data_IF_131126464475
#
_entry.id   IF_131126464475
#
_cell.length_a   1.000
_cell.length_b   1.000
_cell.length_c   1.000
_cell.angle_alpha   90.00
_cell.angle_beta   90.00
_cell.angle_gamma   90.00
#
_symmetry.space_group_name_H-M   'P 1'
#
loop_
_entity.id
_entity.type
_entity.pdbx_description
1 polymer ?
#
# COMPACT_ATOMS: atom_id res chain seq x y z
N UNK A 1 2.63 -10.90 36.73
CA UNK A 1 3.33 -11.29 35.30
C UNK A 1 2.83 -9.46 34.40
N UNK A 2 3.33 -9.76 33.56
CA UNK A 2 2.51 -9.09 32.08
C UNK A 2 2.12 -9.47 30.97
N UNK A 3 0.65 -8.47 30.98
CA UNK A 3 0.21 -9.13 29.58
C UNK A 3 0.47 -10.09 28.43
N UNK A 4 1.93 -9.55 28.21
CA UNK A 4 2.89 -9.93 27.68
C UNK A 4 3.21 -11.87 27.54
N UNK A 5 3.56 -11.86 29.15
CA UNK A 5 4.43 -13.41 29.50
C UNK A 5 2.78 -13.81 29.42
N UNK A 6 1.89 -13.82 29.25
CA UNK A 6 0.88 -14.59 29.43
C UNK A 6 0.25 -14.87 27.93
N UNK A 7 0.50 -13.50 26.91
CA UNK A 7 0.02 -13.98 25.51
C UNK A 7 1.49 -15.13 24.75
N UNK A 8 2.76 -15.37 25.56
CA UNK A 8 3.60 -16.01 24.95
C UNK A 8 3.49 -17.48 26.16
N UNK A 9 2.23 -17.63 26.98
CA UNK A 9 1.88 -18.65 27.65
C UNK A 9 0.78 -19.52 26.91
N UNK A 10 0.29 -18.78 25.52
CA UNK A 10 -0.89 -19.33 24.97
C UNK A 10 -2.11 -18.77 25.27
N UNK A 11 -2.27 -18.06 26.52
CA UNK A 11 -3.20 -16.84 26.98
C UNK A 11 -4.08 -16.32 26.09
N UNK A 12 -5.19 -16.53 25.61
CA UNK A 12 -5.73 -15.10 24.51
C UNK A 12 -7.42 -14.93 25.37
N UNK A 13 -7.71 -14.04 24.50
CA UNK A 13 -9.78 -13.74 24.58
C UNK A 13 -9.46 -13.50 26.25
N UNK A 14 -10.56 -14.15 26.39
CA UNK A 14 -11.54 -13.95 27.62
C UNK A 14 -10.58 -14.38 28.85
N UNK A 15 -9.74 -15.62 28.58
CA UNK A 15 -8.97 -15.99 29.59
C UNK A 15 -7.47 -15.17 29.99
N UNK A 16 -7.45 -14.12 29.20
CA UNK A 16 -6.33 -13.17 29.27
C UNK A 16 -6.48 -12.68 30.40
N UNK A 17 -7.90 -12.15 30.41
CA UNK A 17 -8.52 -11.10 31.78
C UNK A 17 -8.80 -11.92 33.02
N UNK A 18 -9.17 -12.93 32.66
CA UNK A 18 -9.56 -14.29 34.27
C UNK A 18 -8.35 -14.40 34.25
N UNK A 19 -7.04 -14.62 33.44
CA UNK A 19 -5.38 -14.84 34.27
C UNK A 19 -5.22 -13.44 35.11
N UNK A 20 -5.49 -12.31 34.44
CA UNK A 20 -5.07 -11.23 35.23
C UNK A 20 -5.73 -10.97 36.57
N UNK A 21 -6.99 -11.01 36.80
CA UNK A 21 -7.62 -11.35 37.56
C UNK A 21 -7.19 -12.08 39.05
N UNK A 22 -6.66 -13.63 38.67
CA UNK A 22 -6.13 -14.67 39.25
C UNK A 22 -4.91 -14.26 39.97
N UNK A 23 -4.18 -13.70 38.40
CA UNK A 23 -2.37 -13.26 39.63
C UNK A 23 -3.01 -11.77 40.21
N UNK A 24 -3.91 -11.41 40.31
CA UNK A 24 -4.03 -9.97 41.03
C UNK A 24 -4.94 -10.73 42.62
N UNK A 25 -5.36 -11.74 42.71
CA UNK A 25 -5.77 -11.99 43.26
C UNK A 25 -4.54 -13.29 44.23
N UNK A 26 -3.94 -13.60 43.58
CA UNK A 26 -2.89 -14.72 43.80
C UNK A 26 -1.79 -13.65 45.07
N UNK A 27 -1.64 -12.71 44.04
CA UNK A 27 -0.49 -11.75 45.15
C UNK A 27 -1.35 -10.51 46.28
N UNK A 28 -2.80 -10.48 46.10
CA UNK A 28 -3.39 -10.24 47.50
C UNK A 28 -3.33 -10.94 48.53
N UNK A 29 -3.29 -12.78 48.25
CA UNK A 29 -3.03 -13.49 49.14
C UNK A 29 -1.66 -13.56 49.02
N UNK A 30 -0.34 -12.86 49.10
CA UNK A 30 0.75 -12.53 48.99
C UNK A 30 1.73 -13.98 48.46
N UNK A 31 0.63 -15.04 47.53
CA UNK A 31 2.17 -16.00 46.84
C UNK A 31 2.99 -15.71 46.03
N UNK A 32 3.99 -16.22 46.20
CA UNK A 32 5.28 -15.67 45.89
C UNK A 32 5.45 -15.84 44.26
N UNK A 33 6.34 -14.63 43.67
CA UNK A 33 6.33 -14.28 42.17
C UNK A 33 6.41 -15.60 41.84
N UNK A 34 7.18 -16.63 41.89
CA UNK A 34 7.47 -17.80 41.16
C UNK A 34 6.63 -18.65 41.06
N UNK A 35 5.61 -18.74 42.23
CA UNK A 35 4.36 -19.29 42.38
C UNK A 35 3.66 -19.32 41.72
N UNK A 36 3.31 -18.02 41.61
CA UNK A 36 2.11 -16.83 40.65
C UNK A 36 2.59 -17.67 39.34
N UNK A 37 3.53 -17.71 38.96
CA UNK A 37 4.09 -18.03 37.51
C UNK A 37 3.89 -19.37 36.88
N UNK A 38 4.31 -19.88 37.93
CA UNK A 38 4.01 -21.61 38.11
C UNK A 38 2.78 -22.23 38.16
N UNK A 39 1.60 -21.55 38.56
CA UNK A 39 0.41 -21.82 38.83
C UNK A 39 -0.12 -21.67 37.55
N UNK A 40 -0.28 -20.36 37.42
CA UNK A 40 -0.83 -19.82 36.03
C UNK A 40 -0.36 -20.16 34.70
N UNK A 41 1.10 -21.27 34.80
CA UNK A 41 1.73 -22.34 33.31
C UNK A 41 1.04 -23.53 33.70
N UNK A 42 0.78 -24.51 34.83
CA UNK A 42 0.70 -25.51 35.07
C UNK A 42 -1.36 -25.11 34.39
N UNK A 43 -2.15 -24.37 35.27
CA UNK A 43 -3.21 -24.19 34.60
C UNK A 43 -3.59 -23.95 33.44
N UNK A 44 -2.54 -23.02 32.66
CA UNK A 44 -2.32 -23.12 30.56
C UNK A 44 -2.09 -24.55 30.28
N UNK A 45 -1.01 -25.34 30.95
CA UNK A 45 -0.91 -26.44 30.52
C UNK A 45 -1.71 -28.14 30.47
N UNK A 46 -2.01 -27.56 31.56
CA UNK A 46 -2.95 -28.84 32.49
C UNK A 46 -4.24 -28.35 32.89
N UNK A 47 -5.32 -27.85 32.24
CA UNK A 47 -6.49 -26.86 32.64
C UNK A 47 -7.65 -28.27 33.13
N UNK A 48 -7.63 -29.16 32.79
CA UNK A 48 -8.24 -29.91 33.68
C UNK A 48 -8.36 -30.67 34.31
N UNK A 49 -6.83 -30.06 35.32
CA UNK A 49 -6.83 -30.56 36.41
C UNK A 49 -7.30 -29.50 37.69
N UNK A 50 -7.67 -28.13 37.27
CA UNK A 50 -8.13 -27.13 37.94
C UNK A 50 -9.58 -26.80 37.85
N UNK A 51 -10.19 -27.58 36.91
CA UNK A 51 -11.81 -27.03 36.88
C UNK A 51 -12.74 -26.99 37.62
N UNK A 52 -12.45 -27.72 38.52
CA UNK A 52 -13.36 -27.63 39.90
C UNK A 52 -12.54 -26.86 41.29
N UNK A 53 -11.54 -26.60 40.14
CA UNK A 53 -11.05 -25.45 41.85
C UNK A 53 -11.36 -24.50 42.54
N UNK A 54 -11.80 -24.23 43.32
CA UNK A 54 -12.77 -22.69 43.89
C UNK A 54 -12.16 -21.91 43.03
N UNK A 55 -10.70 -21.72 42.89
CA UNK A 55 -10.14 -20.35 42.87
C UNK A 55 -9.91 -20.17 41.55
N UNK A 56 -9.22 -21.74 40.70
CA UNK A 56 -8.92 -21.87 39.13
C UNK A 56 -9.98 -21.88 38.41
N UNK A 57 -11.14 -22.81 39.12
CA UNK A 57 -12.39 -23.61 37.89
C UNK A 57 -12.20 -22.35 37.22
N UNK A 58 -13.22 -21.18 37.10
CA UNK A 58 -13.08 -20.72 36.27
C UNK A 58 -12.18 -20.39 35.08
N UNK A 59 -10.78 -19.99 35.25
CA UNK A 59 -9.76 -19.49 34.56
C UNK A 59 -9.15 -20.97 33.73
N UNK A 60 -9.28 -22.08 34.60
CA UNK A 60 -9.30 -23.43 34.13
C UNK A 60 -10.78 -23.80 32.40
N UNK A 61 -11.97 -23.57 33.11
CA UNK A 61 -12.90 -23.58 32.42
C UNK A 61 -12.69 -22.75 31.10
N UNK A 62 -12.40 -21.03 31.19
CA UNK A 62 -12.02 -20.38 29.96
C UNK A 62 -10.84 -21.05 29.16
N UNK A 63 -9.87 -21.50 29.76
CA UNK A 63 -8.66 -22.13 28.95
C UNK A 63 -9.47 -23.31 27.99
N UNK A 64 -9.97 -24.02 28.64
CA UNK A 64 -10.49 -25.21 27.89
C UNK A 64 -11.77 -25.51 26.91
N UNK A 65 -12.35 -24.26 27.64
CA UNK A 65 -13.43 -23.36 26.39
C UNK A 65 -12.48 -22.96 24.96
N UNK A 66 -11.34 -21.98 25.39
CA UNK A 66 -10.45 -21.64 24.27
C UNK A 66 -10.03 -22.65 23.50
N UNK A 67 -9.87 -23.98 24.42
CA UNK A 67 -9.51 -25.05 24.11
C UNK A 67 -10.10 -26.25 22.93
N UNK A 68 -11.87 -26.44 23.34
CA UNK A 68 -12.61 -26.68 22.41
C UNK A 68 -12.98 -25.65 21.54
N UNK A 69 -13.07 -24.07 21.65
CA UNK A 69 -13.57 -23.62 20.69
C UNK A 69 -12.03 -23.13 19.59
N UNK A 70 -11.50 -23.96 19.71
CA UNK A 70 -10.25 -24.24 18.94
C UNK A 70 -10.17 -23.25 17.17
N UNK A 71 -9.97 -21.91 17.46
CA UNK A 71 -9.54 -21.33 16.24
C UNK A 71 -8.19 -21.60 16.16
N UNK A 72 -7.41 -23.00 16.33
CA UNK A 72 -6.73 -23.19 15.87
C UNK A 72 -6.33 -22.89 14.51
N UNK A 73 -5.58 -21.99 13.71
CA UNK A 73 -5.47 -21.67 12.34
C UNK A 73 -5.20 -22.74 11.61
N UNK A 74 -6.45 -23.33 11.15
CA UNK A 74 -6.08 -24.66 9.85
C UNK A 74 -5.80 -23.80 8.63
N UNK A 75 -4.76 -24.16 7.44
CA UNK A 75 -4.20 -23.91 6.62
C UNK A 75 -5.23 -24.51 5.84
N UNK A 76 -5.47 -23.91 4.01
CA UNK A 76 -6.57 -24.47 3.22
C UNK A 76 -5.32 -25.89 3.05
N UNK A 77 -6.31 -26.83 2.84
CA UNK A 77 -5.50 -28.06 2.20
C UNK A 77 -4.99 -28.30 1.23
N UNK A 78 -5.15 -27.56 0.56
CA UNK A 78 -4.57 -26.71 -1.15
C UNK A 78 -4.58 -25.55 -1.03
N UNK A 79 -3.09 -24.75 -1.33
CA UNK A 79 -2.43 -23.43 -1.77
C UNK A 79 -4.05 -22.61 -2.25
N UNK A 80 -4.54 -21.59 -2.52
CA UNK A 80 -4.67 -21.20 -3.47
C UNK A 80 -4.20 -20.75 -4.62
N UNK A 81 -4.73 -21.39 -6.14
CA UNK A 81 -3.61 -21.30 -6.94
C UNK A 81 -3.36 -19.72 -7.28
N UNK A 82 -2.17 -19.60 -7.53
CA UNK A 82 -1.75 -18.13 -8.35
C UNK A 82 -0.72 -18.30 -9.51
N UNK A 83 -0.47 -17.72 -10.04
CA UNK A 83 0.91 -17.33 -11.28
C UNK A 83 1.63 -16.03 -11.00
N UNK A 84 2.83 -16.28 -11.54
CA UNK A 84 4.10 -15.88 -11.52
C UNK A 84 4.73 -15.20 -12.29
N UNK A 85 4.61 -13.76 -12.76
CA UNK A 85 5.51 -13.05 -13.87
C UNK A 85 7.12 -12.84 -13.13
N UNK A 86 8.24 -13.27 -14.09
CA UNK A 86 9.55 -12.29 -14.36
C UNK A 86 9.66 -13.64 -13.26
N UNK A 87 11.24 -13.89 -13.76
CA UNK A 87 12.33 -14.74 -12.65
C UNK A 87 12.98 -14.10 -11.54
N UNK A 88 13.20 -12.97 -11.51
CA UNK A 88 14.64 -12.24 -10.74
C UNK A 88 13.84 -11.83 -9.43
N UNK A 89 12.70 -12.71 -8.80
CA UNK A 89 11.79 -11.97 -7.67
C UNK A 89 12.82 -12.71 -6.21
N UNK A 90 12.67 -11.83 -5.46
CA UNK A 90 12.82 -11.98 -3.92
C UNK A 90 12.60 -13.31 -3.28
N UNK A 91 13.16 -14.00 -2.65
CA UNK A 91 12.70 -15.82 -2.38
C UNK A 91 11.54 -14.95 -1.24
N UNK A 92 12.05 -14.31 -0.51
CA UNK A 92 10.87 -13.76 0.72
C UNK A 92 9.86 -12.88 0.39
N UNK A 93 9.64 -12.59 -0.91
CA UNK A 93 8.51 -11.97 -1.53
C UNK A 93 7.70 -13.23 -2.45
N UNK A 94 8.21 -14.38 -2.82
CA UNK A 94 7.13 -15.32 -3.28
C UNK A 94 7.11 -16.32 -1.69
N UNK A 95 7.62 -16.41 -0.82
CA UNK A 95 7.09 -16.71 0.03
C UNK A 95 6.10 -15.89 0.87
N UNK A 96 5.86 -14.55 1.18
CA UNK A 96 5.24 -13.56 1.36
C UNK A 96 3.36 -13.94 0.78
N UNK A 97 3.62 -14.20 -0.81
CA UNK A 97 3.00 -14.01 -1.53
C UNK A 97 1.88 -15.76 -1.43
N UNK A 98 3.06 -16.66 -1.11
CA UNK A 98 2.46 -18.35 -0.87
C UNK A 98 1.86 -18.13 0.49
N UNK A 99 2.68 -17.65 1.71
CA UNK A 99 1.41 -17.27 2.95
C UNK A 99 0.22 -16.90 2.89
N UNK A 100 0.31 -15.67 1.75
CA UNK A 100 -1.20 -15.14 1.41
C UNK A 100 -2.20 -16.23 0.77
N UNK A 101 -1.59 -16.92 -0.16
CA UNK A 101 -2.33 -18.12 -0.75
C UNK A 101 -2.47 -19.21 0.31
N UNK A 102 -1.84 -19.21 0.93
CA UNK A 102 -2.32 -20.57 1.94
C UNK A 102 -3.46 -19.98 3.18
N UNK A 103 -4.35 -18.86 2.93
CA UNK A 103 -5.07 -18.87 3.90
C UNK A 103 -6.28 -18.99 3.49
N UNK A 104 -7.35 -19.58 4.77
CA UNK A 104 -8.78 -19.72 4.42
C UNK A 104 -9.45 -19.19 3.54
N UNK A 105 -9.47 -18.00 3.92
CA UNK A 105 -9.85 -16.92 2.90
C UNK A 105 -9.59 -16.94 1.82
N UNK A 106 -8.17 -16.97 0.72
CA UNK A 106 -7.51 -16.95 -0.50
C UNK A 106 -8.35 -17.68 -1.59
N UNK A 107 -8.75 -17.28 -2.37
CA UNK A 107 -8.87 -18.05 -3.71
C UNK A 107 -8.17 -17.84 -4.83
N UNK A 108 -7.65 -16.67 -5.51
CA UNK A 108 -6.75 -17.00 -6.21
C UNK A 108 -5.43 -15.82 -5.85
N UNK A 109 -4.35 -15.48 -6.30
CA UNK A 109 -3.30 -14.69 -6.59
C UNK A 109 -2.72 -14.72 -7.56
N UNK A 110 -1.80 -13.39 -7.96
CA UNK A 110 -0.93 -13.19 -8.70
C UNK A 110 0.63 -12.56 -8.42
N UNK A 111 1.60 -12.99 -8.71
CA UNK A 111 2.71 -12.17 -8.74
C UNK A 111 3.47 -11.02 -9.83
N UNK A 112 3.67 -10.34 -9.37
CA UNK A 112 4.25 -9.35 -10.61
C UNK A 112 6.10 -9.52 -10.86
N UNK A 113 6.36 -9.09 -11.56
CA UNK A 113 7.69 -8.94 -11.79
C UNK A 113 8.46 -8.03 -11.19
N UNK A 114 7.87 -6.78 -11.09
CA UNK A 114 8.65 -5.56 -9.77
C UNK A 114 8.17 -6.44 -8.29
N UNK A 115 7.60 -7.45 -7.91
CA UNK A 115 7.85 -7.84 -6.68
C UNK A 115 8.64 -8.22 -5.88
N UNK A 116 8.59 -7.81 -4.59
CA UNK A 116 9.69 -7.30 -3.85
C UNK A 116 8.74 -7.65 -2.02
N UNK A 117 9.68 -7.10 -1.39
CA UNK A 117 9.50 -7.87 0.49
C UNK A 117 8.52 -6.38 0.65
N UNK A 118 7.44 -6.88 1.65
CA UNK A 118 6.29 -6.09 1.78
C UNK A 118 5.77 -6.48 3.22
N UNK A 119 4.73 -6.35 3.67
CA UNK A 119 4.22 -6.03 4.54
C UNK A 119 2.87 -6.92 4.45
N UNK A 120 2.74 -8.01 5.34
CA UNK A 120 2.00 -8.93 5.00
C UNK A 120 1.67 -9.67 3.48
N UNK A 121 0.78 -8.89 2.39
CA UNK A 121 1.18 -9.44 0.43
C UNK A 121 2.68 -8.74 0.43
N UNK A 122 3.31 -9.31 -0.62
CA UNK A 122 4.14 -8.60 -1.07
C UNK A 122 3.68 -7.57 -2.14
N UNK A 123 5.00 -6.18 -2.40
CA UNK A 123 4.40 -5.28 -3.51
C UNK A 123 4.93 -5.93 -4.56
N UNK A 124 4.27 -5.67 -5.45
CA UNK A 124 3.80 -6.74 -6.74
C UNK A 124 2.75 -7.82 -6.44
N UNK A 125 2.15 -7.83 -5.33
CA UNK A 125 0.92 -9.06 -5.07
C UNK A 125 -0.55 -8.52 -5.38
N UNK A 126 -0.98 -9.65 -5.43
CA UNK A 126 -2.50 -9.79 -6.00
C UNK A 126 -2.84 -10.87 -5.32
N UNK A 127 -4.01 -10.89 -4.71
CA UNK A 127 -4.70 -11.54 -3.83
C UNK A 127 -6.04 -11.50 -4.16
N UNK A 128 -6.87 -12.53 -4.30
CA UNK A 128 -8.44 -12.24 -4.33
C UNK A 128 -8.71 -13.26 -3.24
N UNK A 129 -9.57 -12.99 -1.92
CA UNK A 129 -10.28 -13.44 -1.39
C UNK A 129 -12.15 -13.71 -1.19
N UNK A 130 -12.45 -14.53 -0.58
CA UNK A 130 -14.14 -14.63 -0.25
C UNK A 130 -14.10 -14.32 0.99
N UNK A 131 -15.11 -13.46 1.12
CA UNK A 131 -15.71 -12.96 2.35
C UNK A 131 -15.15 -11.52 3.20
N UNK A 132 -13.33 -11.26 2.74
CA UNK A 132 -13.03 -10.80 3.29
C UNK A 132 -12.15 -9.74 2.93
N UNK A 133 -11.45 -8.63 3.28
CA UNK A 133 -10.83 -7.76 3.33
C UNK A 133 -9.24 -8.13 4.23
N UNK A 134 -8.38 -7.58 3.79
CA UNK A 134 -7.08 -7.79 4.48
C UNK A 134 -6.21 -6.41 4.82
N UNK A 135 -6.08 -5.52 5.64
CA UNK A 135 -5.64 -4.00 5.32
C UNK A 135 -4.38 -3.95 4.82
N UNK A 136 -3.31 -4.75 5.52
CA UNK A 136 -1.96 -4.84 4.84
C UNK A 136 -1.72 -5.12 3.55
N UNK A 137 -3.10 -6.05 2.46
CA UNK A 137 -3.18 -6.01 1.46
C UNK A 137 -3.11 -5.25 0.74
N UNK A 138 -4.16 -4.19 1.08
CA UNK A 138 -4.18 -2.72 0.37
C UNK A 138 -3.07 -2.26 0.52
N UNK A 139 -2.44 -2.03 1.56
CA UNK A 139 -1.27 -1.45 2.44
C UNK A 139 -1.26 -0.03 2.80
N UNK A 140 -0.23 0.35 3.59
CA UNK A 140 -0.26 1.42 4.14
C UNK A 140 -0.70 2.35 3.55
N UNK A 141 0.01 2.93 2.57
CA UNK A 141 -0.47 3.91 1.76
C UNK A 141 -1.68 3.64 0.48
N UNK A 142 -3.19 3.13 1.30
CA UNK A 142 -4.19 3.69 1.04
C UNK A 142 -4.31 4.16 -0.04
N UNK A 143 -4.85 3.03 -1.48
CA UNK A 143 -5.27 4.17 -2.77
C UNK A 143 -3.77 5.59 -3.02
N UNK A 144 -2.82 4.71 -2.76
CA UNK A 144 -1.69 4.99 -3.53
C UNK A 144 -1.55 4.85 -5.05
N UNK A 145 -1.63 5.91 -5.65
CA UNK A 145 -1.96 6.52 -7.24
C UNK A 145 -0.39 6.67 -8.43
N UNK A 146 -1.02 6.76 -9.75
CA UNK A 146 -0.60 7.42 -10.85
C UNK A 146 -1.51 8.69 -11.21
N UNK A 147 -0.67 9.58 -11.77
CA UNK A 147 -1.65 10.36 -12.59
C UNK A 147 -0.82 11.09 -13.67
N UNK A 148 -0.95 10.80 -14.67
CA UNK A 148 -0.63 11.70 -16.27
C UNK A 148 -1.21 12.95 -16.98
N UNK A 149 -0.87 14.32 -16.91
CA UNK A 149 -1.66 15.19 -18.00
C UNK A 149 -0.81 15.50 -19.10
N UNK A 150 -1.47 15.56 -19.94
CA UNK A 150 -0.49 15.57 -21.09
C UNK A 150 -1.15 17.41 -21.77
N UNK A 151 -0.09 18.13 -21.96
CA UNK A 151 -0.72 19.63 -21.98
C UNK A 151 -0.43 20.20 -23.32
N UNK A 152 -1.23 21.16 -24.01
CA UNK A 152 -1.25 21.39 -24.84
C UNK A 152 0.03 22.33 -25.41
N UNK A 153 1.35 22.11 -24.80
CA UNK A 153 2.54 22.90 -25.02
C UNK A 153 3.51 22.32 -25.29
N UNK A 154 4.43 22.94 -26.05
CA UNK A 154 5.24 22.18 -26.80
C UNK A 154 6.76 21.85 -25.49
N UNK A 155 7.25 20.80 -26.24
CA UNK A 155 8.57 20.15 -25.15
C UNK A 155 9.74 21.24 -25.01
N UNK A 156 9.76 21.94 -25.34
CA UNK A 156 10.97 22.95 -25.99
C UNK A 156 10.69 23.86 -24.86
N UNK A 157 9.50 24.38 -24.07
CA UNK A 157 9.41 24.57 -22.69
C UNK A 157 10.56 23.74 -21.77
N UNK A 158 10.59 22.90 -21.48
CA UNK A 158 11.72 22.28 -20.31
C UNK A 158 13.11 22.78 -20.29
N UNK A 159 13.21 23.33 -21.90
CA UNK A 159 15.03 23.39 -21.70
C UNK A 159 14.50 25.41 -21.63
N UNK A 160 13.75 25.95 -21.94
CA UNK A 160 13.88 27.39 -22.10
C UNK A 160 13.01 27.56 -21.57
N UNK A 161 12.32 27.34 -20.61
CA UNK A 161 11.32 27.96 -19.29
C UNK A 161 11.77 26.83 -17.90
N UNK A 162 12.52 26.09 -18.06
CA UNK A 162 13.15 25.35 -16.59
C UNK A 162 12.65 26.03 -15.61
N UNK A 163 13.16 27.50 -15.20
CA UNK A 163 13.37 27.69 -13.43
C UNK A 163 11.54 28.02 -13.40
N UNK A 164 11.29 28.36 -14.85
CA UNK A 164 9.62 28.33 -14.23
C UNK A 164 8.57 27.18 -14.23
N UNK A 165 9.01 26.12 -15.14
CA UNK A 165 8.48 24.85 -14.01
C UNK A 165 8.77 24.49 -12.74
N UNK A 166 10.10 24.66 -12.18
CA UNK A 166 10.48 24.20 -11.11
C UNK A 166 9.50 25.09 -9.85
N UNK A 167 9.42 26.78 -10.49
CA UNK A 167 8.53 27.32 -9.27
C UNK A 167 7.48 27.09 -9.05
N UNK A 168 7.08 26.37 -10.29
CA UNK A 168 5.34 26.15 -10.13
C UNK A 168 5.09 24.47 -9.45
N UNK A 169 6.35 23.82 -9.79
CA UNK A 169 6.65 22.59 -8.71
C UNK A 169 6.29 23.14 -7.51
N UNK A 170 7.41 24.01 -7.18
CA UNK A 170 6.64 24.37 -5.80
C UNK A 170 6.07 25.42 -5.07
N UNK A 171 5.50 25.62 -5.70
CA UNK A 171 4.16 26.32 -5.63
C UNK A 171 3.15 25.76 -5.10
N UNK A 172 2.93 24.57 -6.13
CA UNK A 172 1.41 23.87 -6.45
C UNK A 172 1.51 22.51 -6.24
N UNK A 173 2.63 22.27 -5.48
CA UNK A 173 2.54 21.15 -4.46
C UNK A 173 3.58 20.98 -3.40
N UNK A 174 3.32 20.25 -2.42
CA UNK A 174 3.84 20.08 -0.72
C UNK A 174 4.56 19.06 -0.61
N UNK A 175 5.33 18.51 -0.27
CA UNK A 175 6.46 17.65 -0.15
C UNK A 175 6.48 17.37 1.72
N UNK A 176 6.97 16.19 2.05
CA UNK A 176 7.47 16.17 3.42
C UNK A 176 5.95 15.67 4.13
N UNK A 177 6.18 15.23 5.25
CA UNK A 177 5.17 14.46 6.61
C UNK A 177 4.94 15.49 6.95
N UNK A 178 3.48 15.52 7.08
CA UNK A 178 2.77 16.62 7.67
C UNK A 178 2.12 17.95 6.79
N UNK A 179 3.25 18.25 5.39
CA UNK A 179 2.93 19.41 4.64
C UNK A 179 1.86 19.58 4.19
N UNK A 180 1.61 21.15 4.81
CA UNK A 180 0.06 21.54 4.35
C UNK A 180 0.18 22.46 3.74
N UNK A 181 -1.37 23.16 2.86
CA UNK A 181 -1.45 24.44 2.26
C UNK A 181 -2.09 25.51 3.82
N UNK A 182 -1.02 26.59 3.47
CA UNK A 182 -1.67 28.18 4.04
C UNK A 182 -2.92 28.57 3.78
N UNK A 183 -3.26 28.61 2.93
CA UNK A 183 -4.48 28.39 2.42
C UNK A 183 -5.25 26.85 1.24
N UNK A 184 -6.05 26.55 2.25
CA UNK A 184 -6.45 24.96 1.69
C UNK A 184 -7.22 25.02 0.52
N UNK A 185 -6.92 23.65 -0.33
CA UNK A 185 -7.64 23.75 -1.72
C UNK A 185 -9.17 23.33 -1.42
N UNK A 186 -10.16 23.31 -2.44
CA UNK A 186 -11.33 22.61 -2.03
C UNK A 186 -11.43 21.75 -3.60
N UNK A 187 -12.22 20.35 -3.13
CA UNK A 187 -12.68 19.45 -3.74
C UNK A 187 -13.81 18.60 -3.21
N UNK A 188 -14.89 18.74 -4.12
CA UNK A 188 -16.11 18.08 -3.73
C UNK A 188 -16.15 16.72 -2.53
N UNK A 189 -15.04 15.96 -2.43
CA UNK A 189 -14.57 15.19 -1.65
C UNK A 189 -14.31 15.27 -0.25
N UNK A 190 -14.56 16.85 0.15
CA UNK A 190 -14.82 17.25 1.54
C UNK A 190 -15.87 17.33 1.64
N UNK A 191 -17.17 17.52 0.67
CA UNK A 191 -18.24 17.37 0.98
C UNK A 191 -18.98 15.85 1.33
N UNK A 192 -18.62 14.95 0.85
CA UNK A 192 -18.45 13.53 0.93
C UNK A 192 -18.94 13.28 2.79
N UNK A 193 -19.38 12.44 3.33
CA UNK A 193 -19.82 11.31 4.25
C UNK A 193 -18.03 11.09 4.76
N UNK A 194 -17.46 12.36 5.61
CA UNK A 194 -16.10 11.75 6.50
C UNK A 194 -16.44 11.29 7.83
N UNK A 195 -17.21 10.68 8.12
CA UNK A 195 -18.42 10.42 9.65
C UNK A 195 -18.21 8.96 8.94
N UNK A 196 -18.10 8.16 7.81
CA UNK A 196 -17.96 6.69 8.44
C UNK A 196 -17.68 6.05 9.21
N UNK A 197 -16.18 6.59 9.71
CA UNK A 197 -15.25 5.85 10.81
C UNK A 197 -15.19 7.72 11.67
N UNK A 198 -14.93 7.00 13.26
CA UNK A 198 -14.19 7.68 14.03
C UNK A 198 -12.79 8.23 13.45
N UNK A 199 -12.42 7.16 12.97
CA UNK A 199 -11.02 7.46 12.54
C UNK A 199 -11.01 8.71 11.25
N UNK A 200 -12.00 8.44 9.96
CA UNK A 200 -11.89 9.26 8.85
C UNK A 200 -12.70 10.47 9.61
N UNK A 201 -13.41 10.77 10.29
CA UNK A 201 -13.61 12.14 10.96
C UNK A 201 -12.76 12.53 11.28
N UNK A 202 -11.95 12.32 12.61
CA UNK A 202 -10.75 12.89 12.75
C UNK A 202 -10.19 13.16 12.37
N UNK A 203 -9.65 12.61 10.95
CA UNK A 203 -8.82 13.01 9.93
C UNK A 203 -9.30 14.70 8.96
N UNK A 204 -10.43 14.59 8.92
CA UNK A 204 -10.69 15.29 7.95
C UNK A 204 -10.18 16.54 7.73
N UNK A 205 -10.16 17.65 8.77
CA UNK A 205 -9.35 18.63 8.94
C UNK A 205 -8.19 18.95 8.52
N UNK A 206 -7.27 17.67 8.79
CA UNK A 206 -5.83 17.26 8.26
C UNK A 206 -5.90 17.23 6.83
N UNK A 207 -7.09 16.41 6.63
CA UNK A 207 -7.15 16.20 4.72
C UNK A 207 -7.07 17.26 4.37
N UNK A 208 -8.15 17.79 4.82
CA UNK A 208 -8.70 19.20 3.86
C UNK A 208 -7.10 19.94 3.90
N UNK A 209 -6.18 20.29 4.98
CA UNK A 209 -4.98 21.13 4.82
C UNK A 209 -3.80 20.68 3.96
N UNK A 210 -3.92 19.09 3.92
CA UNK A 210 -3.11 18.66 3.41
C UNK A 210 -3.67 18.57 1.73
N UNK A 211 -4.63 18.31 1.05
CA UNK A 211 -5.37 18.02 -0.36
C UNK A 211 -4.28 18.84 -1.11
N UNK A 212 -3.99 18.36 -2.21
CA UNK A 212 -2.95 18.98 -3.20
C UNK A 212 -1.21 18.40 -2.84
N UNK A 213 -0.81 17.48 -1.97
CA UNK A 213 -0.10 17.66 -1.82
C UNK A 213 0.53 16.22 -1.94
N UNK A 214 1.94 16.02 -2.50
CA UNK A 214 2.70 14.53 -2.68
C UNK A 214 3.07 13.93 -1.02
N UNK A 215 3.95 14.67 -0.30
CA UNK A 215 4.22 13.68 0.58
C UNK A 215 5.31 13.49 0.53
N UNK A 216 6.08 12.22 1.23
CA UNK A 216 7.30 11.83 0.88
C UNK A 216 7.47 10.30 0.79
N UNK A 217 8.60 9.40 0.45
CA UNK A 217 8.81 8.28 0.67
C UNK A 217 8.94 8.13 -1.59
N UNK A 218 8.18 7.47 -1.88
CA UNK A 218 8.41 7.37 -3.42
C UNK A 218 7.44 8.00 -4.35
N UNK A 219 7.02 9.31 -3.53
CA UNK A 219 5.78 10.13 -3.80
C UNK A 219 7.27 11.48 -4.45
N UNK A 220 6.17 11.66 -6.04
CA UNK A 220 6.86 12.48 -6.69
C UNK A 220 5.76 13.18 -7.89
N UNK A 221 6.42 14.51 -8.10
CA UNK A 221 5.59 14.74 -9.22
C UNK A 221 6.80 15.45 -9.98
N UNK A 222 6.80 15.40 -11.30
CA UNK A 222 7.19 15.86 -12.43
C UNK A 222 7.35 15.69 -13.88
N UNK A 223 7.86 16.85 -14.49
CA UNK A 223 7.56 17.26 -15.73
C UNK A 223 8.88 16.89 -16.65
N UNK A 224 8.22 15.95 -17.49
CA UNK A 224 9.03 14.98 -18.82
C UNK A 224 8.55 15.47 -20.49
N UNK A 225 8.82 14.51 -21.12
CA UNK A 225 8.06 14.81 -22.73
C UNK A 225 7.62 13.00 -22.61
N UNK A 226 6.49 13.31 -22.96
CA UNK A 226 5.73 12.13 -23.48
C UNK A 226 5.29 11.81 -24.82
N UNK A 227 6.08 10.72 -25.85
CA UNK A 227 6.06 10.42 -27.20
C UNK A 227 4.78 9.53 -26.93
N UNK A 228 4.28 10.05 -28.48
CA UNK A 228 2.96 8.57 -28.67
C UNK A 228 3.58 8.42 -30.20
N UNK A 229 3.16 7.42 -31.02
CA UNK A 229 4.06 6.95 -32.29
C UNK A 229 2.43 6.85 -33.50
N UNK A 230 1.14 7.38 -32.38
CA UNK A 230 0.18 6.80 -33.51
C UNK A 230 -1.26 7.81 -33.04
N UNK A 231 -1.63 8.48 -33.48
CA UNK A 231 -2.60 8.92 -33.34
C UNK A 231 -4.08 8.56 -32.93
N UNK A 232 -3.66 8.83 -30.97
CA UNK A 232 -4.90 7.97 -30.70
C UNK A 232 -5.23 9.19 -28.68
N UNK A 233 -6.61 8.35 -28.82
CA UNK A 233 -6.84 9.13 -27.01
C UNK A 233 -6.68 11.10 -27.74
N UNK A 234 -7.21 11.42 -28.92
CA UNK A 234 -7.25 12.57 -29.31
C UNK A 234 -5.49 13.37 -29.22
N UNK A 235 -4.80 12.53 -29.68
CA UNK A 235 -3.66 13.46 -29.53
C UNK A 235 -2.91 13.20 -30.77
N UNK A 236 -2.34 13.42 -31.39
CA UNK A 236 -1.30 13.25 -32.75
C UNK A 236 -0.59 12.32 -31.91
N UNK A 237 0.34 11.80 -33.24
CA UNK A 237 1.42 11.12 -33.85
C UNK A 237 2.87 11.95 -32.98
N UNK A 238 3.28 12.42 -31.88
CA UNK A 238 4.32 13.37 -31.30
C UNK A 238 4.69 12.95 -29.97
N UNK A 239 5.62 14.51 -29.50
CA UNK A 239 6.18 14.43 -28.47
C UNK A 239 5.27 15.69 -27.89
N UNK A 240 4.84 15.57 -26.30
CA UNK A 240 4.16 16.61 -25.24
C UNK A 240 5.06 16.99 -24.24
N UNK A 241 4.88 18.15 -23.74
CA UNK A 241 4.99 18.40 -22.48
C UNK A 241 4.00 17.59 -22.26
N UNK A 242 4.68 17.20 -20.52
CA UNK A 242 3.16 16.02 -19.71
C UNK A 242 4.26 16.10 -18.31
N UNK A 243 2.88 16.28 -17.20
CA UNK A 243 3.40 15.96 -15.73
C UNK A 243 3.02 14.74 -15.18
N UNK A 244 3.96 13.98 -14.68
CA UNK A 244 3.22 13.01 -13.83
C UNK A 244 3.38 13.27 -12.48
N UNK A 245 2.24 12.58 -11.19
CA UNK A 245 2.73 12.49 -10.01
C UNK A 245 2.20 11.66 -9.53
N UNK A 246 3.10 10.47 -8.31
CA UNK A 246 2.44 9.77 -7.53
C UNK A 246 2.82 10.35 -6.33
N UNK A 247 0.90 9.54 -5.61
CA UNK A 247 1.27 10.35 -4.15
C UNK A 247 -0.56 9.31 -3.78
N UNK A 248 -0.81 9.73 -2.65
CA UNK A 248 -1.72 8.67 -1.97
C UNK A 248 -2.55 9.41 -1.29
N UNK A 249 -3.23 8.71 -0.01
CA UNK A 249 -4.33 9.18 0.55
C UNK A 249 -3.59 10.14 1.57
N UNK A 250 -2.60 10.23 1.76
CA UNK A 250 -1.82 10.97 3.09
C UNK A 250 -1.57 10.50 4.41
N UNK A 251 -1.10 11.15 5.29
CA UNK A 251 -1.74 11.07 6.64
C UNK A 251 -3.15 10.37 7.00
N UNK A 252 -4.23 10.70 6.11
CA UNK A 252 -6.00 9.59 6.81
C UNK A 252 -5.58 8.54 6.25
N UNK A 253 -5.16 8.23 4.91
CA UNK A 253 -5.22 6.60 4.92
C UNK A 253 -4.48 5.94 5.35
N UNK A 254 -2.95 6.30 6.25
CA UNK A 254 -2.14 5.89 7.05
C UNK A 254 -2.80 5.28 8.22
N UNK A 255 -3.44 6.26 8.74
CA UNK A 255 -4.27 6.34 10.36
C UNK A 255 -5.53 5.10 10.41
N UNK A 256 -6.07 5.27 8.80
CA UNK A 256 -7.19 4.10 8.56
C UNK A 256 -6.49 2.70 9.00
N UNK A 257 -5.09 2.53 7.98
CA UNK A 257 -4.57 1.34 7.60
C UNK A 257 -3.94 0.69 9.00
N UNK A 258 -3.86 1.97 10.04
CA UNK A 258 -3.17 1.05 11.67
C UNK A 258 -4.19 1.04 12.39
N UNK A 259 -5.37 1.81 12.16
CA UNK A 259 -6.30 1.17 13.10
C UNK A 259 -7.21 -0.21 12.51
N UNK A 260 -7.18 -0.67 11.23
CA UNK A 260 -8.04 -1.63 11.06
C UNK A 260 -7.38 -2.51 11.26
N UNK A 261 -5.61 -2.47 10.36
CA UNK A 261 -4.88 -3.78 10.64
C UNK A 261 -4.73 -4.03 12.33
N UNK A 262 -4.29 -3.23 12.93
CA UNK A 262 -4.73 -3.36 14.57
C UNK A 262 -5.98 -4.08 14.91
N UNK A 263 -6.90 -4.00 14.44
CA UNK A 263 -8.21 -4.72 15.44
C UNK A 263 -8.39 -5.87 14.50
N UNK A 264 -8.08 -6.20 13.01
CA UNK A 264 -7.74 -7.40 12.36
C UNK A 264 -6.78 -8.29 12.90
N UNK A 265 -5.98 -7.96 13.54
CA UNK A 265 -4.72 -8.69 14.03
C UNK A 265 -5.23 -8.93 15.79
N UNK A 266 -6.28 -8.37 16.48
CA UNK A 266 -6.73 -8.38 17.36
C UNK A 266 -7.20 -9.39 17.49
N UNK A 267 -8.32 -9.41 16.11
CA UNK A 267 -9.59 -10.88 16.14
C UNK A 267 -8.88 -11.92 15.29
N UNK A 268 -7.26 -11.74 15.13
CA UNK A 268 -6.75 -12.94 14.76
C UNK A 268 -5.53 -13.36 15.36
N UNK A 269 -5.55 -13.28 16.61
CA UNK A 269 -4.45 -12.94 17.81
C UNK A 269 -4.24 -14.91 17.93
N UNK A 270 -4.98 -15.39 17.70
CA UNK A 270 -4.53 -17.11 16.84
C UNK A 270 -3.54 -17.35 15.73
N UNK A 271 -3.88 -16.41 14.79
CA UNK A 271 -2.58 -16.80 13.31
C UNK A 271 -1.38 -16.71 13.64
N UNK A 272 -0.32 -17.35 13.36
CA UNK A 272 0.99 -18.10 13.63
C UNK A 272 1.67 -16.46 13.24
N UNK A 273 2.72 -16.27 13.81
CA UNK A 273 3.41 -14.68 13.92
C UNK A 273 3.73 -14.50 12.38
N UNK A 274 3.71 -15.24 11.54
CA UNK A 274 4.52 -14.68 10.33
C UNK A 274 3.22 -14.68 9.30
N UNK A 275 2.03 -15.07 9.44
CA UNK A 275 0.70 -14.76 9.12
C UNK A 275 -0.27 -13.86 9.75
N UNK A 276 0.45 -13.10 10.75
CA UNK A 276 -0.28 -11.97 11.60
C UNK A 276 -0.90 -10.71 10.54
N UNK A 277 0.25 -10.41 9.86
CA UNK A 277 0.08 -9.63 9.10
C UNK A 277 -0.99 -9.51 7.50
N UNK A 278 -1.23 -10.96 7.49
CA UNK A 278 -2.87 -10.86 6.54
C UNK A 278 -3.82 -11.38 7.60
N UNK A 279 -3.90 -10.79 8.75
CA UNK A 279 -5.33 -11.04 9.24
C UNK A 279 -6.30 -9.69 8.15
N UNK A 280 -7.46 -10.47 8.44
CA UNK A 280 -8.34 -10.08 7.85
C UNK A 280 -9.36 -9.47 8.51
N UNK A 281 -10.50 -8.85 7.77
CA UNK A 281 -12.04 -8.24 8.38
C UNK A 281 -12.73 -8.89 7.78
N UNK A 282 -13.95 -9.91 7.86
CA UNK A 282 -14.86 -10.17 7.44
C UNK A 282 -15.97 -9.43 7.06
N UNK A 283 -16.79 -9.82 5.59
CA UNK A 283 -16.85 -8.15 5.41
C UNK A 283 -18.83 -8.40 5.26
N UNK A 284 -19.07 -9.70 6.51
CA UNK A 284 -20.53 -9.51 6.85
C UNK A 284 -20.40 -8.98 8.89
N UNK A 285 -19.32 -8.29 8.72
CA UNK A 285 -18.97 -7.83 10.24
C UNK A 285 -19.18 -6.34 10.24
N UNK A 286 -19.99 -5.67 10.98
CA UNK A 286 -19.19 -3.95 11.08
C UNK A 286 -18.05 -3.59 10.81
N UNK A 287 -17.17 -3.47 11.69
CA UNK A 287 -15.52 -3.61 11.14
C UNK A 287 -15.30 -3.69 9.86
N UNK A 288 -15.92 -5.03 8.73
CA UNK A 288 -15.55 -5.05 7.48
C UNK A 288 -16.02 -3.87 6.81
N UNK A 289 -17.31 -4.13 6.88
CA UNK A 289 -18.10 -2.53 6.01
C UNK A 289 -17.79 -1.63 6.45
N UNK A 290 -16.87 -1.39 7.69
CA UNK A 290 -16.60 0.07 7.87
C UNK A 290 -15.21 0.62 7.49
N UNK A 291 -14.10 -0.37 7.82
CA UNK A 291 -12.70 -0.71 6.64
C UNK A 291 -13.21 -0.28 5.49
N UNK A 292 -14.30 -1.12 4.96
CA UNK A 292 -14.09 -0.83 3.62
C UNK A 292 -14.91 0.28 2.90
N UNK A 293 -16.02 1.12 3.70
CA UNK A 293 -16.13 2.99 3.24
C UNK A 293 -15.42 3.32 3.75
N UNK A 294 -14.28 3.35 4.83
CA UNK A 294 -13.25 4.41 5.06
C UNK A 294 -11.81 4.03 3.54
N UNK A 295 -11.65 2.87 3.49
CA UNK A 295 -11.13 2.59 2.22
C UNK A 295 -11.17 3.32 0.90
N UNK A 296 -12.40 3.36 0.65
CA UNK A 296 -13.29 4.17 -0.76
C UNK A 296 -13.09 5.39 -0.42
N UNK A 297 -13.36 6.09 0.95
CA UNK A 297 -12.93 7.15 0.75
C UNK A 297 -12.03 7.94 0.73
N UNK A 298 -10.66 6.72 1.42
CA UNK A 298 -9.71 7.18 1.12
C UNK A 298 -9.14 7.24 -0.60
N UNK A 299 -9.67 6.31 -1.27
CA UNK A 299 -9.67 6.16 -2.90
C UNK A 299 -9.66 7.87 -3.37
N UNK A 300 -11.32 8.13 -3.07
CA UNK A 300 -11.87 9.06 -3.72
C UNK A 300 -10.76 10.43 -3.23
N UNK A 301 -10.30 10.43 -2.16
CA UNK A 301 -9.25 11.72 -1.22
C UNK A 301 -7.91 11.48 -1.92
N UNK A 302 -7.89 10.50 -2.44
CA UNK A 302 -6.39 10.32 -3.45
C UNK A 302 -6.38 10.12 -4.81
N UNK A 303 -7.57 10.46 -5.21
CA UNK A 303 -8.16 10.86 -6.65
C UNK A 303 -8.26 12.28 -6.79
N UNK A 304 -8.77 12.85 -5.50
CA UNK A 304 -8.90 14.69 -5.48
C UNK A 304 -7.78 15.03 -5.19
N UNK A 305 -6.81 14.49 -4.59
CA UNK A 305 -5.41 14.93 -4.18
C UNK A 305 -4.75 15.21 -5.45
N UNK A 306 -4.48 14.37 -6.25
CA UNK A 306 -4.09 14.71 -7.94
C UNK A 306 -4.48 15.37 -8.82
N UNK A 307 -5.99 15.72 -8.54
CA UNK A 307 -6.93 16.38 -9.29
C UNK A 307 -6.42 17.51 -9.16
N UNK A 308 -6.35 18.18 -7.89
CA UNK A 308 -5.96 19.42 -7.00
C UNK A 308 -4.57 19.76 -7.90
N UNK A 309 -3.68 18.92 -7.46
CA UNK A 309 -2.47 18.87 -7.85
C UNK A 309 -1.89 19.06 -9.54
N UNK A 310 -2.88 18.82 -10.10
CA UNK A 310 -3.09 18.71 -11.79
C UNK A 310 -4.10 20.04 -12.05
N UNK A 311 -4.44 20.46 -11.44
CA UNK A 311 -5.57 21.38 -11.97
C UNK A 311 -4.91 22.87 -11.47
N UNK A 312 -3.92 22.61 -10.45
CA UNK A 312 -3.69 24.37 -9.76
C UNK A 312 -2.36 24.50 -11.13
N UNK A 313 -1.43 22.99 -11.05
CA UNK A 313 -0.32 23.25 -12.11
C UNK A 313 -0.74 23.85 -13.84
N UNK A 314 -1.85 23.17 -14.44
CA UNK A 314 -2.40 23.58 -15.42
C UNK A 314 -2.83 25.10 -15.25
N UNK A 315 -3.07 25.22 -14.67
CA UNK A 315 -3.84 26.76 -14.39
C UNK A 315 -2.66 27.69 -14.05
N UNK A 316 -1.35 27.18 -13.46
CA UNK A 316 -0.56 28.21 -13.48
C UNK A 316 0.78 27.96 -14.91
N UNK A 317 0.23 27.11 -15.45
CA UNK A 317 1.03 26.49 -16.48
C UNK A 317 0.45 27.28 -17.70
N UNK A 318 -1.17 28.06 -17.48
CA UNK A 318 -2.30 28.43 -18.59
C UNK A 318 -2.34 27.61 -19.80
N UNK A 319 -2.07 26.32 -19.46
CA UNK A 319 -2.53 25.01 -20.39
C UNK A 319 -3.67 24.48 -19.88
N UNK A 320 -3.78 23.52 -21.16
CA UNK A 320 -5.17 23.06 -21.45
C UNK A 320 -4.68 21.41 -21.37
N UNK A 321 -5.46 20.55 -20.67
CA UNK A 321 -4.82 19.18 -20.77
C UNK A 321 -5.99 18.46 -22.07
N UNK A 322 -4.91 18.17 -22.87
CA UNK A 322 -5.26 17.11 -24.25
C UNK A 322 -5.88 16.30 -23.42
N UNK A 323 -5.21 14.90 -22.85
CA UNK A 323 -5.36 13.95 -22.86
C UNK A 323 -4.59 13.55 -20.93
N UNK A 324 -5.42 13.08 -20.09
CA UNK A 324 -5.15 12.65 -18.44
C UNK A 324 -5.45 10.87 -18.48
N UNK A 325 -4.88 10.54 -17.35
CA UNK A 325 -5.24 9.08 -16.83
C UNK A 325 -4.63 8.88 -15.41
N UNK A 326 -5.23 7.86 -15.19
CA UNK A 326 -5.08 7.70 -13.70
C UNK A 326 -4.95 6.59 -13.56
N UNK A 327 -4.30 5.52 -12.61
CA UNK A 327 -4.35 4.35 -12.19
C UNK A 327 -3.67 4.10 -10.51
N UNK A 328 -4.77 3.26 -9.86
CA UNK A 328 -4.82 2.99 -8.62
C UNK A 328 -3.56 1.48 -8.07
N UNK A 329 -2.50 1.59 -7.46
CA UNK A 329 -1.80 0.75 -7.31
C UNK A 329 -1.82 0.09 -6.13
N UNK A 330 -2.28 0.76 -4.89
CA UNK A 330 -2.61 -0.01 -3.04
C UNK A 330 -4.08 0.21 -3.55
N UNK A 331 -5.38 -0.98 -3.53
CA UNK A 331 -6.77 -0.81 -3.38
C UNK A 331 -6.76 -2.30 -3.00
N UNK A 332 -8.44 -2.37 -2.69
CA UNK A 332 -9.28 -3.42 -2.91
C UNK A 332 -10.24 -3.46 -3.74
N UNK A 333 -10.82 -4.37 -4.76
CA UNK A 333 -12.28 -4.00 -5.76
C UNK A 333 -12.93 -5.03 -5.38
N UNK A 334 -14.05 -4.78 -5.39
CA UNK A 334 -15.08 -6.04 -5.44
C UNK A 334 -15.39 -6.31 -6.93
N UNK A 335 -14.65 -7.54 -7.56
CA UNK A 335 -14.56 -8.33 -8.45
C UNK A 335 -15.37 -9.89 -9.08
N UNK A 336 -15.61 -9.74 -9.93
CA UNK A 336 -16.28 -11.31 -10.77
C UNK A 336 -14.89 -11.67 -11.53
N UNK A 337 -14.43 -12.81 -10.45
CA UNK A 337 -13.46 -13.79 -10.97
C UNK A 337 -13.74 -15.43 -11.02
N UNK A 338 -13.28 -16.29 -12.22
CA UNK A 338 -13.78 -17.20 -12.17
C UNK A 338 -15.52 -17.73 -11.88
N UNK A 339 -16.41 -16.75 -12.23
CA UNK A 339 -18.06 -16.80 -11.83
C UNK A 339 -17.91 -16.72 -10.48
N UNK A 340 -17.17 -16.19 -9.44
CA UNK A 340 -17.51 -16.14 -8.34
C UNK A 340 -17.23 -14.20 -7.78
N UNK A 341 -18.13 -13.76 -6.99
CA UNK A 341 -17.72 -12.42 -6.73
C UNK A 341 -16.13 -12.26 -5.04
N UNK A 342 -15.66 -11.50 -5.62
CA UNK A 342 -13.94 -11.99 -5.02
C UNK A 342 -13.68 -10.44 -4.14
N UNK A 343 -13.27 -10.39 -3.16
CA UNK A 343 -12.14 -9.18 -2.85
C UNK A 343 -10.77 -9.12 -3.17
N UNK A 344 -10.86 -8.58 -4.45
CA UNK A 344 -9.24 -8.57 -4.74
C UNK A 344 -8.59 -7.54 -4.13
N UNK A 345 -7.77 -7.65 -3.77
CA UNK A 345 -6.23 -7.16 -3.19
C UNK A 345 -5.07 -6.76 -4.22
N UNK A 346 -4.73 -5.48 -4.71
CA UNK A 346 -4.19 -4.91 -5.16
C UNK A 346 -3.03 -4.20 -4.19
N UNK A 347 -1.23 -4.79 -4.46
CA UNK A 347 -0.53 -4.19 -3.07
C UNK A 347 1.20 -3.69 -4.17
N UNK A 348 0.99 -2.72 -4.59
CA UNK A 348 2.21 -2.24 -5.63
C UNK A 348 1.48 -3.11 -7.13
N UNK A 349 0.28 -3.07 -7.38
CA UNK A 349 -0.08 -3.66 -8.61
C UNK A 349 -1.07 -2.65 -8.76
N UNK A 350 -1.35 -2.87 -10.26
CA UNK A 350 -2.51 -2.24 -11.26
C UNK A 350 -3.50 -2.89 -11.68
N UNK A 351 -4.52 -2.61 -11.91
CA UNK A 351 -5.88 -2.66 -12.88
C UNK A 351 -5.16 -3.10 -14.18
N UNK A 352 -5.58 -4.25 -14.86
CA UNK A 352 -5.32 -4.54 -16.49
C UNK A 352 -6.20 -5.61 -17.09
N UNK A 353 -7.62 -4.97 -16.80
CA UNK A 353 -8.73 -5.03 -17.61
C UNK A 353 -8.94 -4.83 -19.15
N UNK A 354 -9.46 -5.84 -19.47
CA UNK A 354 -9.49 -5.96 -21.49
C UNK A 354 -9.19 -3.96 -21.68
N UNK A 355 -8.44 -3.39 -22.29
CA UNK A 355 -8.77 -1.88 -22.43
C UNK A 355 -8.33 -1.22 -21.37
N UNK A 356 -8.28 -1.61 -20.45
CA UNK A 356 -8.04 -0.55 -19.24
C UNK A 356 -6.85 0.04 -19.45
N UNK A 357 -6.86 1.56 -19.29
CA UNK A 357 -5.25 2.35 -19.37
C UNK A 357 -4.71 2.64 -18.34
N UNK A 358 -3.37 2.40 -17.98
CA UNK A 358 -2.75 2.62 -16.89
C UNK A 358 -1.43 3.51 -17.07
N UNK A 359 -0.35 3.63 -15.99
CA UNK A 359 1.02 4.16 -16.33
C UNK A 359 1.46 3.08 -15.56
N UNK A 360 3.00 2.86 -15.57
CA UNK A 360 3.96 2.05 -15.07
C UNK A 360 5.22 2.98 -15.13
N UNK A 361 5.30 3.41 -13.64
CA UNK A 361 6.61 3.90 -13.78
C UNK A 361 7.98 3.48 -13.71
N UNK A 362 8.91 3.95 -13.97
CA UNK A 362 10.46 3.37 -13.90
C UNK A 362 11.02 3.70 -12.47
N UNK A 363 11.97 5.25 -12.10
CA UNK A 363 12.54 5.68 -11.61
C UNK A 363 12.55 7.50 -12.26
N UNK A 364 13.10 8.30 -11.15
CA UNK A 364 13.16 9.63 -11.20
C UNK A 364 14.38 10.26 -12.66
N UNK A 365 14.68 9.26 -13.18
CA UNK A 365 15.15 8.87 -14.35
C UNK A 365 15.04 8.19 -15.68
N UNK A 366 14.48 7.01 -15.28
CA UNK A 366 14.32 5.80 -16.83
C UNK A 366 12.94 5.90 -16.76
N UNK A 367 11.84 5.68 -17.90
CA UNK A 367 10.73 6.30 -18.41
C UNK A 367 9.93 5.34 -17.36
N UNK A 368 8.37 5.64 -17.61
CA UNK A 368 7.55 5.56 -17.22
C UNK A 368 6.68 5.10 -19.12
N UNK A 369 5.53 4.07 -18.58
CA UNK A 369 4.84 3.35 -19.76
C UNK A 369 3.65 3.71 -19.32
N UNK A 370 2.69 4.68 -20.61
CA UNK A 370 1.56 4.24 -21.14
C UNK A 370 1.09 2.85 -21.20
N UNK A 371 0.21 2.30 -20.80
CA UNK A 371 0.11 0.84 -20.67
C UNK A 371 -1.82 0.58 -21.13
N UNK A 372 -2.20 -0.30 -21.91
CA UNK A 372 -3.46 -0.79 -22.24
C UNK A 372 -3.22 -2.62 -21.41
N UNK A 373 -4.10 -2.61 -20.33
CA UNK A 373 -4.66 -3.80 -20.33
C UNK A 373 -5.40 -4.55 -20.98
N UNK A 374 -4.47 -6.29 -21.54
CA UNK A 374 -5.46 -7.24 -22.16
C UNK A 374 -6.25 -8.44 -21.95
N UNK A 375 -6.59 -7.94 -20.12
CA UNK A 375 -7.53 -9.03 -19.20
C UNK A 375 -7.09 -9.72 -18.82
N UNK A 376 -6.42 -10.47 -19.22
CA UNK A 376 -6.23 -11.67 -18.56
C UNK A 376 -6.25 -12.58 -17.23
N UNK A 377 -7.15 -13.50 -17.25
CA UNK A 377 -8.41 -14.02 -16.43
C UNK A 377 -7.09 -14.55 -14.89
N UNK A 378 -6.04 -14.86 -15.54
CA UNK A 378 -4.72 -15.89 -14.46
C UNK A 378 -4.15 -14.40 -13.48
N UNK A 379 -3.84 -13.26 -14.13
CA UNK A 379 -3.56 -12.58 -13.74
C UNK A 379 -4.22 -11.30 -12.36
N UNK A 380 -5.83 -12.40 -12.18
CA UNK A 380 -6.35 -11.54 -11.93
C UNK A 380 -6.49 -9.83 -12.55
N UNK A 381 -6.61 -10.11 -14.36
CA UNK A 381 -6.34 -9.34 -14.83
C UNK A 381 -5.92 -7.88 -14.03
N UNK A 382 -4.89 -8.04 -13.55
CA UNK A 382 -3.80 -7.24 -12.98
C UNK A 382 -2.26 -7.36 -13.80
N UNK A 383 -1.57 -6.42 -13.27
CA UNK A 383 -0.19 -5.67 -13.65
C UNK A 383 0.81 -5.45 -12.57
N UNK A 384 1.77 -5.15 -13.27
CA UNK A 384 2.83 -4.51 -12.40
C UNK A 384 2.47 -3.01 -12.15
N UNK A 385 3.24 -2.14 -10.90
CA UNK A 385 2.31 -0.95 -11.02
C UNK A 385 3.86 0.13 -11.20
N UNK A 386 5.11 -0.79 -11.82
CA UNK A 386 6.60 0.35 -11.60
C UNK A 386 7.71 -0.54 -11.71
N UNK A 387 8.75 -0.09 -11.61
CA UNK A 387 9.90 -0.86 -11.44
C UNK A 387 9.94 -1.83 -10.17
N UNK A 388 9.84 -1.02 -9.19
CA UNK A 388 10.02 -2.53 -8.07
C UNK A 388 11.53 -2.07 -7.38
N UNK A 389 11.58 -2.46 -5.51
CA UNK A 389 12.58 -1.62 -5.22
C UNK A 389 13.71 -3.32 -5.20
N UNK A 390 14.93 -2.96 -5.49
CA UNK A 390 16.10 -4.18 -5.17
C UNK A 390 16.52 -3.97 -3.54
N UNK A 391 16.16 -2.87 -2.56
CA UNK A 391 16.69 -2.84 -2.01
C UNK A 391 15.94 -2.36 -0.46
N UNK A 392 16.28 -2.25 0.15
CA UNK A 392 15.96 -1.55 1.43
C UNK A 392 16.09 -0.21 1.59
N UNK A 393 15.38 0.92 2.15
CA UNK A 393 15.88 2.35 2.43
C UNK A 393 16.88 2.47 2.77
N UNK A 394 17.43 1.48 3.89
CA UNK A 394 18.18 1.90 5.32
C UNK A 394 19.79 0.74 3.97
N UNK A 395 19.43 0.20 3.35
CA UNK A 395 20.43 -0.22 2.51
C UNK A 395 20.72 0.69 1.21
N UNK A 396 19.99 1.10 0.89
CA UNK A 396 19.92 2.28 -0.27
C UNK A 396 21.11 3.57 0.42
N UNK A 397 20.46 4.07 1.44
CA UNK A 397 21.54 4.70 2.17
C UNK A 397 23.30 4.79 2.40
N UNK A 398 23.47 3.18 2.68
CA UNK A 398 24.55 3.14 2.99
C UNK A 398 25.66 2.06 1.67
N UNK A 399 24.11 2.09 0.59
CA UNK A 399 25.35 1.69 -0.63
C UNK A 399 25.69 2.91 -1.66
N UNK A 400 24.78 4.47 -1.13
CA UNK A 400 24.63 5.13 -2.92
C UNK A 400 25.28 6.25 -2.17
N UNK A 401 25.90 7.38 -3.03
CA UNK A 401 25.81 8.48 -2.76
C UNK A 401 25.57 9.65 -4.14
N UNK A 402 25.41 10.38 -3.12
CA UNK A 402 24.70 11.90 -4.58
C UNK A 402 25.45 11.85 -5.58
N UNK A 403 27.11 11.56 -5.44
CA UNK A 403 28.25 11.81 -6.78
C UNK A 403 27.62 10.87 -7.66
N UNK A 404 27.59 9.76 -7.10
CA UNK A 404 27.34 8.19 -8.33
C UNK A 404 25.73 8.72 -8.99
N UNK A 405 24.70 9.16 -8.01
CA UNK A 405 23.47 9.26 -8.54
C UNK A 405 23.20 10.56 -9.72
N UNK A 406 23.98 11.48 -9.67
CA UNK A 406 24.08 13.08 -10.11
C UNK A 406 24.58 12.79 -11.67
N UNK A 407 26.13 11.35 -11.98
CA UNK A 407 26.02 11.29 -12.84
C UNK A 407 25.05 10.54 -13.79
N UNK A 408 24.32 9.37 -12.78
CA UNK A 408 22.93 9.08 -13.68
C UNK A 408 22.38 9.95 -14.32
N UNK A 409 21.80 11.12 -13.70
CA UNK A 409 20.96 12.01 -14.12
C UNK A 409 21.28 12.75 -14.77
N UNK A 410 22.90 13.74 -15.32
CA UNK A 410 23.32 14.64 -15.73
C UNK A 410 23.04 13.41 -16.95
N UNK A 411 23.74 12.39 -17.59
CA UNK A 411 23.65 11.49 -18.51
C UNK A 411 22.16 11.29 -19.23
N UNK A 412 21.00 11.46 -18.68
CA UNK A 412 19.65 11.30 -19.34
C UNK A 412 19.29 12.84 -18.72
N UNK A 413 19.48 14.13 -18.94
CA UNK A 413 19.18 15.41 -18.85
C UNK A 413 18.26 15.44 -17.96
N UNK A 414 18.46 14.77 -16.62
CA UNK A 414 17.16 14.88 -15.83
C UNK A 414 17.53 16.33 -14.28
N UNK A 415 17.04 17.05 -14.37
CA UNK A 415 16.62 18.10 -13.08
C UNK A 415 16.16 17.60 -11.68
N UNK A 416 17.04 17.45 -11.17
CA UNK A 416 16.53 16.91 -9.53
C UNK A 416 16.75 18.01 -8.84
N UNK A 417 15.10 18.14 -8.34
CA UNK A 417 14.47 19.59 -7.62
C UNK A 417 15.31 19.56 -5.93
N UNK A 418 14.93 17.93 -5.57
CA UNK A 418 14.50 17.40 -4.37
C UNK A 418 14.29 15.83 -4.47
N UNK A 419 15.24 14.83 -3.80
CA UNK A 419 14.67 13.64 -3.37
C UNK A 419 15.64 13.06 -2.47
N UNK A 420 15.49 11.83 -1.81
CA UNK A 420 15.96 10.82 -0.87
C UNK A 420 17.10 10.31 -1.59
N UNK A 421 18.33 10.01 -0.83
CA UNK A 421 19.18 8.98 -1.61
C UNK A 421 18.49 7.89 -1.67
N UNK A 422 17.86 7.26 -1.39
CA UNK A 422 16.90 5.89 -0.80
C UNK A 422 15.90 5.82 -2.12
N UNK A 423 15.59 7.21 -2.80
CA UNK A 423 14.85 6.79 -4.24
C UNK A 423 15.72 6.90 -5.65
N UNK A 424 16.89 7.11 -5.66
CA UNK A 424 17.86 6.84 -6.63
C UNK A 424 17.61 5.89 -7.54
N UNK A 425 18.00 6.39 -9.01
CA UNK A 425 17.55 5.06 -9.92
C UNK A 425 17.99 4.14 -9.33
N UNK A 426 19.47 3.61 -9.07
CA UNK A 426 20.13 2.15 -8.83
C UNK A 426 19.03 1.95 -7.78
N UNK A 427 18.31 2.14 -7.11
CA UNK A 427 17.76 0.63 -6.02
C UNK A 427 16.18 0.69 -6.35
N UNK A 428 16.13 0.43 -7.75
CA UNK A 428 15.10 0.39 -8.57
C UNK A 428 15.30 -0.40 -9.41
N UNK A 429 14.57 -2.03 -9.87
CA UNK A 429 14.93 -2.92 -10.86
C UNK A 429 14.46 -2.44 -12.50
N UNK A 430 15.28 -2.74 -13.04
CA UNK A 430 15.52 -2.42 -14.62
C UNK A 430 14.05 -2.41 -14.89
N UNK A 431 13.40 -1.45 -15.21
CA UNK A 431 11.93 -0.82 -15.94
C UNK A 431 11.50 -1.58 -17.24
N UNK A 432 12.46 -2.03 -18.10
CA UNK A 432 12.43 -2.49 -19.42
C UNK A 432 12.86 -4.28 -19.30
N UNK A 433 13.25 -4.67 -18.19
CA UNK A 433 13.02 -5.65 -18.18
C UNK A 433 11.71 -6.36 -17.45
N UNK A 434 11.46 -5.66 -16.42
CA UNK A 434 10.21 -5.63 -15.78
C UNK A 434 8.56 -5.01 -16.89
N UNK A 435 8.84 -4.69 -18.00
CA UNK A 435 7.87 -4.41 -19.03
C UNK A 435 8.13 -5.74 -19.71
N UNK A 436 9.07 -6.01 -20.33
CA UNK A 436 9.17 -7.46 -20.86
C UNK A 436 8.74 -8.86 -20.62
N UNK A 437 8.75 -8.88 -18.93
CA UNK A 437 8.18 -9.74 -18.06
C UNK A 437 6.57 -9.94 -17.89
N UNK A 438 5.77 -9.02 -18.90
CA UNK A 438 4.43 -8.81 -18.41
C UNK A 438 3.47 -8.52 -19.72
N UNK A 439 4.36 -9.17 -20.86
CA UNK A 439 4.31 -8.68 -22.53
C UNK A 439 2.78 -9.19 -22.86
N UNK A 440 2.31 -10.02 -22.04
CA UNK A 440 0.66 -10.80 -21.85
C UNK A 440 -0.34 -10.42 -21.14
N UNK A 441 0.40 -9.01 -20.60
CA UNK A 441 -1.03 -8.41 -20.01
C UNK A 441 -0.97 -7.34 -19.97
N UNK A 442 0.13 -6.92 -20.80
CA UNK A 442 -0.39 -5.24 -21.63
C UNK A 442 0.10 -4.72 -22.35
N UNK A 443 -0.33 -4.10 -23.21
CA UNK A 443 0.23 -3.75 -24.53
C UNK A 443 1.02 -1.97 -23.98
N UNK A 444 2.47 -1.53 -24.49
CA UNK A 444 2.23 -0.39 -24.52
C UNK A 444 2.07 0.83 -25.57
N UNK A 445 1.29 1.56 -24.77
CA UNK A 445 0.67 2.55 -25.70
C UNK A 445 1.33 4.38 -25.88
N UNK A 446 2.19 4.36 -24.90
CA UNK A 446 3.27 5.57 -25.46
C UNK A 446 4.54 5.68 -23.98
N UNK A 447 5.30 6.30 -24.10
CA UNK A 447 6.67 6.42 -23.00
C UNK A 447 6.06 8.14 -22.76
N UNK A 448 6.91 7.68 -21.44
CA UNK A 448 6.94 9.29 -20.55
C UNK A 448 8.66 9.29 -20.13
N UNK A 449 9.36 10.45 -20.28
CA UNK A 449 10.74 10.58 -19.88
C UNK A 449 10.76 11.55 -19.23
N UNK A 450 11.42 11.62 -17.93
CA UNK A 450 11.19 12.62 -16.70
C UNK A 450 12.71 12.81 -17.05
N UNK A 451 11.92 14.85 -17.17
CA UNK A 451 13.37 15.78 -17.34
C UNK A 451 13.57 16.90 -15.87
N UNK A 452 11.95 17.22 -15.07
CA UNK A 452 12.50 17.97 -14.28
C UNK A 452 11.31 17.00 -12.55
N UNK A 453 12.37 16.32 -11.65
CA UNK A 453 11.87 15.64 -10.68
C UNK A 453 11.78 16.06 -9.46
N UNK A 454 10.34 16.42 -8.85
CA UNK A 454 10.61 16.95 -7.31
C UNK A 454 9.87 15.74 -6.84
N UNK A 455 10.62 15.61 -5.45
CA UNK A 455 10.32 14.32 -4.64
C UNK A 455 10.15 14.78 -3.05
N UNK A 456 10.26 14.48 -1.94
CA UNK A 456 10.91 15.09 -0.64
C UNK A 456 11.95 15.32 -0.35
N UNK A 457 12.41 16.15 0.53
CA UNK A 457 13.93 16.33 0.92
C UNK A 457 14.63 15.26 1.18
N UNK A 458 15.67 15.26 1.50
CA UNK A 458 16.47 14.10 2.35
C UNK A 458 16.09 14.14 3.39
N UNK A 459 15.73 12.97 4.42
CA UNK A 459 16.16 12.71 5.48
C UNK A 459 14.36 13.29 6.29
N UNK A 460 13.71 12.98 4.89
CA UNK A 460 11.80 12.91 5.86
C UNK A 460 11.82 11.36 5.46
N UNK A 461 10.85 11.39 6.94
CA UNK A 461 10.53 9.34 7.07
C UNK A 461 9.38 9.73 5.84
N UNK A 462 9.46 7.97 5.37
CA UNK A 462 8.30 7.80 4.31
C UNK A 462 6.77 7.41 4.90
N UNK A 463 5.73 7.37 3.66
CA UNK A 463 4.54 7.10 4.41
C UNK A 463 4.25 5.71 3.87
N UNK A 464 4.88 4.61 3.64
CA UNK A 464 4.94 3.66 2.79
C UNK A 464 5.60 2.42 3.59
#
# INVERSE_FOLDING_TARGET
>A
MKKRELLNMGIYGDALDKALETIRWMSAEKFKKAAIRETIQNIAEFPETYIEHENYGDFAKLIMHEAESEIIYKPREKRAPYEQWGTNIDVKAIEQMQNACDLPVAEAGALMPDAHLGYGLPIGGVLATENAVIPYAVGVDIACRMKLSIFDMPVSILEGQKDKLINILNNETRFGMGSEFENPRMHDVLDQDWSVTDTTKRMKDKAWRQLGSSGSGNHFVEYGVFSITEDKYGLDAGEYLALMSHSGSRGAGAQVCQFYSKLAKEKHSYLPKQLINLAWLDMDTADGQEYWAAMNLMGDYAAANHACIHKHIAKALKADVLFSVENHHNFAWKETHFGKELYVHRKGATPAGEGELGIIPGSMADPAYLVKGKGLESSLKSAAHGAGRLMSRTQAKNSFTWHQANKYLQERNVTLISAGIDEVPMVYKNIDEVMAAQTDLLSVEGKFQPRIVKMADPGEKPED
#
